data_IF_302424055418
#
_entry.id   IF_302424055418
#
_cell.length_a   1.000
_cell.length_b   1.000
_cell.length_c   1.000
_cell.angle_alpha   90.00
_cell.angle_beta   90.00
_cell.angle_gamma   90.00
#
_symmetry.space_group_name_H-M   'P 1'
#
loop_
_entity.id
_entity.type
_entity.pdbx_description
1 polymer ?
#
# COMPACT_ATOMS: atom_id res chain seq x y z
N UNK A 1 -2.75 -4.54 -2.25
CA UNK A 1 -1.81 -4.24 -2.40
C UNK A 1 -0.79 -3.94 -3.58
N UNK A 2 -0.47 -4.39 -4.19
CA UNK A 2 -0.27 -4.35 -5.41
C UNK A 2 -0.78 -3.50 -6.30
N UNK A 3 -1.06 -1.75 -5.85
CA UNK A 3 -1.64 -1.08 -6.71
C UNK A 3 -1.11 0.04 -7.33
N UNK A 4 -1.51 0.93 -8.13
CA UNK A 4 -0.95 1.84 -8.34
C UNK A 4 -1.23 3.25 -7.55
N UNK A 5 -0.97 4.06 -6.16
CA UNK A 5 -0.73 4.92 -5.99
C UNK A 5 -0.30 6.58 -6.75
N UNK A 6 -1.11 7.10 -6.52
CA UNK A 6 -0.82 8.38 -6.29
C UNK A 6 -0.55 9.64 -6.08
N UNK A 7 0.80 10.35 -6.16
CA UNK A 7 1.88 11.14 -5.33
C UNK A 7 1.33 12.27 -5.02
N UNK A 8 2.18 13.02 -4.80
CA UNK A 8 1.51 14.29 -3.73
C UNK A 8 1.25 15.32 -5.59
N UNK A 9 2.81 14.85 -6.21
CA UNK A 9 2.37 15.44 -7.29
C UNK A 9 1.70 15.41 -8.59
N UNK A 10 0.93 14.58 -8.43
CA UNK A 10 -0.20 13.88 -9.04
C UNK A 10 0.44 12.85 -10.01
N UNK A 11 1.34 12.25 -9.91
CA UNK A 11 2.04 10.91 -10.61
C UNK A 11 1.44 9.60 -10.15
N UNK A 12 1.44 8.59 -11.17
CA UNK A 12 0.72 7.08 -10.18
C UNK A 12 2.34 6.51 -10.52
N UNK A 13 2.18 5.84 -9.23
CA UNK A 13 3.26 4.92 -9.35
C UNK A 13 3.12 3.39 -8.75
N UNK A 14 3.55 2.32 -9.35
CA UNK A 14 2.90 0.90 -8.76
C UNK A 14 4.43 0.73 -8.18
N UNK A 15 4.35 0.56 -7.04
CA UNK A 15 5.71 0.48 -6.10
C UNK A 15 6.05 -1.28 -5.81
N UNK A 16 5.31 -2.26 -5.83
CA UNK A 16 6.19 -3.47 -5.98
C UNK A 16 5.47 -4.01 -7.96
N UNK A 17 6.99 -4.75 -7.26
CA UNK A 17 7.30 -5.86 -8.79
C UNK A 17 6.47 -7.14 -8.57
N UNK A 18 5.39 -7.52 -9.87
CA UNK A 18 4.63 -8.59 -9.83
C UNK A 18 5.59 -10.23 -9.61
N UNK A 19 6.94 -9.79 -9.73
CA UNK A 19 8.15 -11.26 -9.73
C UNK A 19 8.95 -10.90 -8.92
N UNK A 20 8.39 -10.14 -7.69
CA UNK A 20 9.24 -9.92 -6.75
C UNK A 20 8.31 -11.22 -5.31
N UNK A 21 9.07 -11.39 -4.41
CA UNK A 21 8.14 -11.95 -2.92
C UNK A 21 8.28 -11.03 -1.93
N UNK A 22 7.38 -10.64 -1.41
CA UNK A 22 7.28 -10.03 -0.35
C UNK A 22 6.71 -10.20 0.97
N UNK A 23 6.85 -10.21 2.03
CA UNK A 23 6.18 -10.10 3.09
C UNK A 23 5.00 -8.87 3.82
N UNK A 24 3.83 -9.77 3.74
CA UNK A 24 2.76 -8.37 3.83
C UNK A 24 1.09 -9.19 4.89
N UNK A 25 0.31 -7.84 5.39
CA UNK A 25 -0.61 -8.51 5.26
C UNK A 25 -1.42 -7.24 5.25
N UNK A 26 -2.86 -7.29 4.97
CA UNK A 26 -4.23 -6.26 5.02
C UNK A 26 -5.30 -6.88 6.21
N UNK A 27 -5.25 -5.41 7.21
CA UNK A 27 -6.96 -5.44 7.83
C UNK A 27 -7.33 -4.48 7.77
N UNK A 28 -8.50 -4.82 7.63
CA UNK A 28 -9.59 -4.18 7.93
C UNK A 28 -9.90 -3.25 8.64
N UNK A 29 -10.25 -1.53 8.67
CA UNK A 29 -10.17 -1.04 9.32
C UNK A 29 -11.13 -0.77 10.83
N UNK A 30 -10.72 -0.74 11.56
CA UNK A 30 -12.05 -1.04 13.25
C UNK A 30 -12.50 0.20 13.25
N UNK A 31 -11.76 1.69 12.76
CA UNK A 31 -12.57 2.88 12.85
C UNK A 31 -13.80 3.17 12.16
N UNK A 32 -14.71 2.42 11.24
CA UNK A 32 -15.74 2.78 11.02
C UNK A 32 -15.68 3.18 9.35
N UNK A 33 -14.47 2.94 8.89
CA UNK A 33 -14.53 3.28 7.51
C UNK A 33 -14.43 2.36 6.59
N UNK A 34 -15.36 2.14 5.18
CA UNK A 34 -14.90 1.17 3.99
C UNK A 34 -13.52 1.20 3.88
N UNK A 35 -12.44 1.42 4.26
CA UNK A 35 -10.81 1.05 4.16
C UNK A 35 -10.11 -0.18 4.95
N UNK A 36 -9.31 -0.38 4.14
CA UNK A 36 -8.54 -1.55 4.56
C UNK A 36 -6.89 -0.75 4.69
N UNK A 37 -6.14 -1.25 5.83
CA UNK A 37 -4.46 -0.86 5.79
C UNK A 37 -3.59 -2.37 5.33
N UNK A 38 -2.76 -2.07 4.90
CA UNK A 38 -2.05 -2.83 4.02
C UNK A 38 -0.79 -2.86 4.54
N UNK A 39 0.18 -3.03 4.87
CA UNK A 39 1.19 -3.48 5.24
C UNK A 39 2.32 -4.55 4.63
N UNK A 40 3.47 -4.04 3.33
CA UNK A 40 4.35 -4.65 2.64
C UNK A 40 5.85 -4.53 2.93
N UNK A 41 6.63 -5.72 3.27
CA UNK A 41 8.21 -5.45 3.00
C UNK A 41 8.72 -6.52 1.98
N UNK A 42 9.91 -5.54 1.70
CA UNK A 42 10.92 -6.98 1.67
C UNK A 42 12.45 -6.29 2.35
N UNK A 43 13.86 -6.77 1.91
CA UNK A 43 15.16 -6.72 2.72
C UNK A 43 15.37 -5.33 2.30
N UNK A 44 14.75 -4.09 1.47
CA UNK A 44 15.02 -3.01 1.38
C UNK A 44 14.00 -1.60 1.66
N UNK A 45 13.16 -2.06 2.28
CA UNK A 45 11.92 -1.24 1.89
C UNK A 45 10.45 -1.97 2.76
N UNK A 46 10.12 -0.78 3.81
CA UNK A 46 8.68 -1.20 4.42
C UNK A 46 7.89 -0.25 4.17
N UNK A 47 6.35 -0.51 3.99
CA UNK A 47 5.20 0.16 3.19
C UNK A 47 4.25 0.22 3.67
N UNK A 48 3.69 1.35 3.76
CA UNK A 48 2.27 1.13 4.45
C UNK A 48 1.13 1.94 3.85
N UNK A 49 0.34 1.45 3.58
CA UNK A 49 -1.14 2.37 3.10
C UNK A 49 -2.36 1.53 3.59
N UNK A 50 -3.04 2.50 2.95
CA UNK A 50 -4.95 1.94 2.59
C UNK A 50 -5.38 2.60 0.99
N UNK A 51 -6.34 1.82 1.13
CA UNK A 51 -7.66 2.15 0.15
C UNK A 51 -8.70 1.43 0.60
N UNK A 52 -9.83 1.73 -0.24
CA UNK A 52 -11.39 1.20 -0.51
C UNK A 52 -11.39 0.37 -0.72
N UNK A 53 -12.58 -0.72 -0.82
CA UNK A 53 -12.86 -1.92 -1.01
C UNK A 53 -12.50 -1.97 -2.45
N UNK A 54 -12.26 -3.84 -2.83
CA UNK A 54 -11.53 -3.92 -3.86
C UNK A 54 -10.35 -3.17 -4.45
N UNK A 55 -9.67 -2.37 -3.27
CA UNK A 55 -7.93 -1.33 -3.75
C UNK A 55 -9.03 -0.39 -4.58
N UNK A 56 -9.84 0.25 -4.28
CA UNK A 56 -10.02 1.68 -5.11
C UNK A 56 -9.72 2.03 -4.17
N UNK A 57 -8.66 3.74 -5.04
CA UNK A 57 -9.06 5.16 -3.97
C UNK A 57 -7.56 4.83 -2.94
N UNK A 58 -6.59 4.14 -3.63
CA UNK A 58 -5.60 3.66 -2.73
C UNK A 58 -4.15 4.92 -2.13
N UNK A 59 -4.14 4.80 -0.99
CA UNK A 59 -3.12 6.07 -0.55
C UNK A 59 -1.93 5.54 0.10
N UNK A 60 -0.39 6.11 -0.15
CA UNK A 60 0.05 5.69 0.25
C UNK A 60 0.35 6.12 1.62
N UNK A 61 0.58 5.77 2.82
CA UNK A 61 0.83 6.30 4.26
C UNK A 61 2.25 6.70 5.00
N UNK A 62 3.21 5.22 4.44
CA UNK A 62 4.69 5.13 4.61
C UNK A 62 5.16 4.40 3.41
N UNK A 63 6.57 4.92 3.25
CA UNK A 63 7.55 4.16 2.54
C UNK A 63 8.79 4.43 3.60
N UNK A 64 9.29 3.72 3.90
CA UNK A 64 10.65 3.75 4.23
C UNK A 64 11.91 2.97 3.93
N UNK A 65 12.28 3.24 2.54
CA UNK A 65 13.86 2.47 2.64
C UNK A 65 14.84 1.78 4.13
N UNK A 66 15.49 1.50 3.74
CA UNK A 66 16.73 0.82 5.24
C UNK A 66 17.32 2.08 5.13
#
# INVERSE_FOLDING_TARGET
MNLEYRLPNGQKVKFLDDQKTYLGNQLESELGGERCFGIVADMDFIMTCTYEKDGTDPELLLYKKR
#
